data_IF_725069392448
#
_entry.id   IF_725069392448
#
_cell.length_a   1.000
_cell.length_b   1.000
_cell.length_c   1.000
_cell.angle_alpha   90.00
_cell.angle_beta   90.00
_cell.angle_gamma   90.00
#
_symmetry.space_group_name_H-M   'P 1'
#
loop_
_entity.id
_entity.type
_entity.pdbx_description
1 polymer ?
#
# COMPACT_ATOMS: atom_id res chain seq x y z
N UNK A 1 -3.88 0.49 9.70
CA UNK A 1 -4.92 -0.29 8.79
C UNK A 1 -5.33 -1.29 9.91
N UNK A 2 -6.61 -1.76 9.54
CA UNK A 2 -7.28 -3.24 9.97
C UNK A 2 -6.52 -4.60 9.07
N UNK A 3 -5.11 -5.57 9.42
CA UNK A 3 -5.00 -6.15 8.33
C UNK A 3 -5.10 -7.42 8.50
N UNK A 4 -6.72 -7.91 8.80
CA UNK A 4 -7.02 -8.66 9.25
C UNK A 4 -8.60 -8.83 7.97
N UNK A 5 -8.96 -7.93 8.59
CA UNK A 5 -9.96 -7.09 7.56
C UNK A 5 -9.03 -6.76 5.88
N UNK A 6 -7.89 -6.47 6.11
CA UNK A 6 -7.93 -5.81 4.86
C UNK A 6 -7.65 -6.89 3.78
N UNK A 7 -6.86 -7.99 4.87
CA UNK A 7 -6.45 -9.53 4.07
C UNK A 7 -7.56 -9.87 3.48
N UNK A 8 -8.99 -10.28 4.09
CA UNK A 8 -10.25 -10.98 3.65
C UNK A 8 -10.55 -10.23 2.44
N UNK A 9 -10.56 -9.05 2.70
CA UNK A 9 -10.89 -7.99 1.65
C UNK A 9 -10.59 -8.50 0.20
N UNK A 10 -8.88 -7.74 0.29
CA UNK A 10 -8.05 -8.08 -0.62
C UNK A 10 -7.98 -9.83 -1.34
N UNK A 11 -8.50 -10.97 -0.46
CA UNK A 11 -8.47 -11.91 -0.98
C UNK A 11 -10.01 -12.42 -1.87
N UNK A 12 -10.81 -11.64 -0.98
CA UNK A 12 -12.11 -11.59 -2.27
C UNK A 12 -11.99 -11.29 -3.80
N UNK A 13 -11.47 -9.68 -3.25
CA UNK A 13 -11.13 -8.82 -4.51
C UNK A 13 -9.96 -9.19 -5.92
N UNK A 14 -9.08 -9.83 -5.44
CA UNK A 14 -8.43 -10.35 -5.86
C UNK A 14 -8.69 -11.55 -7.07
N UNK A 15 -9.03 -12.38 -5.96
CA UNK A 15 -9.96 -13.82 -6.33
C UNK A 15 -11.29 -13.28 -7.82
N UNK A 16 -11.72 -12.34 -7.38
CA UNK A 16 -12.91 -12.08 -8.41
C UNK A 16 -12.35 -11.21 -9.42
N UNK A 17 -11.37 -10.23 -9.50
CA UNK A 17 -10.69 -9.88 -10.67
C UNK A 17 -9.88 -10.98 -11.04
N UNK A 18 -9.28 -11.92 -10.73
CA UNK A 18 -8.56 -13.26 -11.61
C UNK A 18 -9.26 -13.87 -12.08
N UNK A 19 -10.68 -14.29 -11.83
CA UNK A 19 -12.10 -14.93 -12.61
C UNK A 19 -11.68 -14.27 -13.79
N UNK A 20 -12.34 -13.00 -13.83
CA UNK A 20 -11.99 -12.06 -15.06
C UNK A 20 -10.79 -11.62 -16.07
N UNK A 21 -10.11 -12.11 -15.68
CA UNK A 21 -8.64 -11.96 -16.05
C UNK A 21 -8.08 -13.43 -16.75
N UNK A 22 -8.40 -14.18 -17.78
CA UNK A 22 -8.03 -15.58 -18.04
C UNK A 22 -6.40 -15.56 -18.67
N UNK A 23 -5.81 -14.34 -19.26
CA UNK A 23 -4.44 -14.47 -19.30
C UNK A 23 -3.52 -13.96 -18.19
N UNK A 24 -4.13 -13.72 -17.35
CA UNK A 24 -2.89 -13.88 -16.03
C UNK A 24 -2.84 -15.08 -14.97
N UNK A 25 -3.79 -15.61 -15.16
CA UNK A 25 -3.78 -17.26 -14.61
C UNK A 25 -4.31 -18.41 -15.33
N UNK A 26 -3.72 -18.42 -16.46
CA UNK A 26 -3.45 -19.70 -17.22
C UNK A 26 -5.20 -20.23 -17.16
N UNK A 27 -6.64 -19.17 -16.97
CA UNK A 27 -7.46 -19.84 -16.46
C UNK A 27 -8.24 -20.37 -18.35
N UNK A 28 -8.09 -21.58 -18.51
CA UNK A 28 -8.72 -22.04 -19.93
C UNK A 28 -8.29 -23.06 -20.78
N UNK A 29 -6.97 -22.62 -20.67
CA UNK A 29 -5.78 -23.59 -21.63
C UNK A 29 -4.69 -24.28 -20.89
N UNK A 30 -4.54 -25.80 -21.22
CA UNK A 30 -4.17 -26.76 -20.89
C UNK A 30 -2.22 -26.07 -20.92
N UNK A 31 -2.05 -25.01 -21.03
CA UNK A 31 -0.76 -24.50 -20.97
C UNK A 31 -0.53 -24.19 -19.89
N UNK A 32 1.22 -24.38 -18.94
CA UNK A 32 1.52 -24.75 -18.17
C UNK A 32 2.26 -22.64 -17.82
N UNK A 33 1.32 -22.30 -16.21
CA UNK A 33 1.47 -21.34 -16.09
C UNK A 33 3.08 -20.64 -16.16
N UNK A 34 3.03 -19.43 -17.56
CA UNK A 34 4.70 -18.70 -17.41
C UNK A 34 5.04 -17.89 -16.63
N UNK A 35 6.00 -18.01 -15.98
CA UNK A 35 6.39 -16.70 -14.67
C UNK A 35 8.17 -17.13 -15.54
N UNK A 36 8.37 -15.63 -15.16
CA UNK A 36 9.28 -14.32 -15.80
C UNK A 36 10.60 -14.11 -14.63
N UNK A 37 11.88 -14.41 -15.19
CA UNK A 37 12.66 -13.57 -14.57
C UNK A 37 12.48 -12.20 -14.11
N UNK A 38 12.37 -11.58 -12.83
CA UNK A 38 12.49 -10.17 -12.71
C UNK A 38 13.66 -9.67 -11.67
N UNK A 39 14.19 -8.80 -12.19
CA UNK A 39 15.26 -8.12 -11.20
C UNK A 39 14.06 -7.28 -10.05
N UNK A 40 15.14 -7.77 -8.84
CA UNK A 40 14.65 -7.60 -7.66
C UNK A 40 14.31 -6.14 -7.45
N UNK A 41 15.77 -4.90 -7.93
CA UNK A 41 16.09 -3.54 -7.53
C UNK A 41 16.14 -2.83 -9.14
N UNK A 42 15.50 -2.51 -9.76
CA UNK A 42 15.66 -1.50 -10.70
C UNK A 42 15.26 -0.24 -10.60
N UNK A 43 16.72 0.09 -10.34
CA UNK A 43 17.33 1.30 -9.45
C UNK A 43 17.84 2.05 -10.62
N UNK A 44 18.08 3.67 -10.01
CA UNK A 44 19.06 3.93 -11.14
C UNK A 44 20.62 3.61 -10.69
N UNK A 45 20.69 2.79 -9.78
CA UNK A 45 22.34 1.92 -9.41
C UNK A 45 22.82 0.88 -9.90
N UNK A 46 21.51 0.50 -10.78
CA UNK A 46 21.75 -1.03 -11.35
C UNK A 46 21.60 -1.19 -12.72
N UNK A 47 21.12 -0.07 -13.49
CA UNK A 47 20.84 0.15 -14.91
C UNK A 47 22.49 1.35 -15.12
N UNK A 48 22.97 0.68 -16.27
CA UNK A 48 23.70 1.44 -17.14
C UNK A 48 23.19 1.58 -18.11
N UNK A 49 23.47 3.14 -18.64
CA UNK A 49 23.29 3.58 -20.19
C UNK A 49 24.30 4.18 -20.29
N UNK A 50 24.50 4.26 -21.66
CA UNK A 50 25.07 5.24 -22.56
C UNK A 50 25.11 6.33 -23.18
N UNK A 51 25.66 7.70 -24.23
CA UNK A 51 25.46 8.74 -23.87
C UNK A 51 24.06 8.66 -25.18
N UNK A 52 23.63 7.94 -25.76
CA UNK A 52 22.27 7.65 -26.25
C UNK A 52 21.34 7.33 -25.50
N UNK A 53 21.50 7.03 -23.96
CA UNK A 53 20.18 6.62 -23.25
C UNK A 53 19.55 5.36 -23.68
N UNK A 54 21.00 4.75 -24.27
CA UNK A 54 20.39 2.86 -24.57
C UNK A 54 20.81 2.65 -23.46
N UNK A 55 20.33 1.40 -22.83
CA UNK A 55 20.53 -0.02 -21.61
C UNK A 55 21.50 -0.29 -22.12
N UNK A 56 22.65 -0.48 -21.72
CA UNK A 56 24.00 -0.98 -22.09
C UNK A 56 23.96 -2.37 -21.03
N UNK A 57 23.75 -2.38 -19.44
CA UNK A 57 23.93 -3.19 -18.63
C UNK A 57 22.96 -3.00 -17.47
N UNK A 58 22.42 -4.51 -17.02
CA UNK A 58 22.13 -4.66 -15.50
C UNK A 58 22.44 -5.42 -15.08
N UNK A 59 22.87 -4.83 -13.88
CA UNK A 59 23.84 -5.28 -12.70
C UNK A 59 22.52 -6.04 -11.51
N UNK A 60 23.52 -7.23 -10.75
CA UNK A 60 22.67 -7.17 -9.01
C UNK A 60 21.38 -7.92 -9.09
N UNK A 61 21.74 -8.84 -9.75
CA UNK A 61 20.64 -10.32 -10.28
C UNK A 61 20.55 -11.35 -8.74
N UNK A 62 21.85 -10.94 -7.75
CA UNK A 62 21.65 -11.41 -6.72
C UNK A 62 20.58 -12.13 -5.94
N UNK A 63 19.26 -11.53 -6.09
CA UNK A 63 18.04 -12.29 -5.20
C UNK A 63 17.06 -11.90 -6.79
N UNK A 64 17.13 -12.19 -7.87
CA UNK A 64 16.18 -11.98 -9.05
C UNK A 64 15.29 -13.49 -8.63
N UNK A 65 13.77 -13.09 -8.89
CA UNK A 65 12.75 -14.12 -8.67
C UNK A 65 11.53 -14.59 -9.90
N UNK A 66 11.31 -15.14 -10.03
CA UNK A 66 10.09 -15.71 -10.99
C UNK A 66 8.71 -15.01 -10.67
N UNK A 67 8.41 -14.47 -11.52
CA UNK A 67 6.63 -13.92 -11.43
C UNK A 67 6.23 -13.59 -12.79
N UNK A 68 4.67 -13.89 -11.81
CA UNK A 68 3.86 -13.38 -12.94
C UNK A 68 4.06 -12.18 -13.94
N UNK A 69 3.57 -12.32 -15.52
CA UNK A 69 3.73 -11.36 -16.34
C UNK A 69 3.65 -9.94 -16.18
N UNK A 70 2.27 -9.95 -15.72
CA UNK A 70 2.02 -8.29 -14.82
C UNK A 70 2.75 -7.87 -13.65
N UNK A 71 3.30 -8.40 -12.87
CA UNK A 71 3.94 -8.13 -12.07
C UNK A 71 5.40 -8.09 -12.95
N UNK A 72 6.12 -8.65 -13.49
CA UNK A 72 7.17 -8.28 -14.53
C UNK A 72 6.73 -6.64 -15.09
N UNK A 73 5.92 -6.69 -15.92
CA UNK A 73 5.27 -5.41 -16.85
C UNK A 73 5.25 -4.38 -16.13
N UNK A 74 5.38 -3.88 -14.18
CA UNK A 74 4.97 -3.28 -13.41
C UNK A 74 5.91 -2.08 -13.55
N UNK A 75 5.73 -1.11 -13.76
CA UNK A 75 6.41 0.15 -14.49
C UNK A 75 7.78 0.27 -12.70
N UNK A 76 8.81 0.11 -13.19
CA UNK A 76 10.02 0.56 -11.69
C UNK A 76 9.59 1.87 -11.49
N UNK A 77 9.56 2.04 -10.26
CA UNK A 77 9.96 3.28 -9.81
C UNK A 77 11.56 3.61 -9.83
N UNK A 78 11.52 4.95 -9.82
CA UNK A 78 12.97 5.70 -10.21
C UNK A 78 12.87 6.95 -9.08
N UNK A 79 13.87 7.08 -8.47
CA UNK A 79 15.12 6.35 -9.17
C UNK A 79 15.40 5.73 -7.96
N UNK A 80 14.54 4.65 -7.28
CA UNK A 80 14.33 3.37 -6.35
C UNK A 80 13.39 2.64 -7.01
N UNK A 81 13.62 1.57 -6.86
CA UNK A 81 12.69 0.65 -7.70
C UNK A 81 11.01 1.00 -7.37
N UNK A 82 10.88 0.80 -6.08
CA UNK A 82 9.76 1.57 -5.15
C UNK A 82 9.04 2.31 -4.95
N UNK A 83 9.60 3.42 -5.54
CA UNK A 83 9.36 4.73 -5.67
C UNK A 83 8.07 4.77 -6.17
N UNK A 84 6.50 5.64 -5.57
CA UNK A 84 5.73 5.61 -6.19
C UNK A 84 5.74 6.46 -7.63
N UNK A 85 5.70 6.09 -9.18
CA UNK A 85 5.78 6.74 -10.02
C UNK A 85 4.62 7.75 -10.26
N UNK A 86 4.84 8.96 -10.90
CA UNK A 86 3.50 10.04 -11.42
C UNK A 86 3.47 9.65 -12.87
N UNK A 87 1.87 9.85 -12.76
CA UNK A 87 0.66 9.14 -13.93
C UNK A 87 1.21 9.27 -15.25
N UNK A 88 2.10 10.42 -15.35
CA UNK A 88 2.47 10.93 -17.03
C UNK A 88 3.27 9.97 -16.55
N UNK A 89 4.50 9.54 -16.11
CA UNK A 89 5.55 8.32 -16.63
C UNK A 89 5.08 7.10 -16.49
N UNK A 90 4.14 6.82 -15.51
CA UNK A 90 3.87 5.48 -15.56
C UNK A 90 2.61 5.14 -17.42
N UNK A 91 2.56 6.31 -17.97
CA UNK A 91 1.76 6.26 -19.43
C UNK A 91 2.93 6.03 -20.19
N UNK A 92 3.92 7.09 -20.10
CA UNK A 92 5.17 7.07 -21.03
C UNK A 92 6.06 5.71 -20.68
N UNK A 93 6.39 5.02 -19.09
CA UNK A 93 6.44 3.65 -19.98
C UNK A 93 5.79 2.50 -20.39
N UNK A 94 4.57 2.91 -20.48
CA UNK A 94 3.22 1.85 -21.03
C UNK A 94 3.20 2.18 -22.47
N UNK A 95 3.88 3.16 -22.95
CA UNK A 95 3.45 3.76 -24.42
C UNK A 95 4.86 3.15 -25.60
N UNK A 96 6.43 3.72 -24.61
CA UNK A 96 7.40 3.49 -24.95
C UNK A 96 7.74 1.30 -24.72
N UNK A 97 7.03 0.75 -23.84
CA UNK A 97 6.67 -0.59 -23.35
C UNK A 97 5.84 -1.11 -25.31
N UNK A 98 5.00 -0.84 -25.40
CA UNK A 98 3.65 -0.83 -26.71
C UNK A 98 4.95 -0.86 -27.71
N UNK A 99 5.83 0.21 -28.34
CA UNK A 99 6.05 1.26 -29.20
C UNK A 99 7.56 -0.07 -29.44
N UNK A 100 8.34 -0.47 -28.29
CA UNK A 100 9.42 -1.29 -28.60
C UNK A 100 8.86 -3.04 -28.61
N UNK A 101 7.63 -3.60 -27.62
CA UNK A 101 6.48 -4.82 -28.20
C UNK A 101 7.04 -5.11 -29.55
N UNK A 102 6.10 -4.03 -30.21
CA UNK A 102 5.94 -3.85 -31.61
C UNK A 102 6.64 -4.19 -32.36
N UNK A 103 7.84 -3.10 -32.51
CA UNK A 103 9.28 -3.01 -33.25
C UNK A 103 9.89 -4.48 -32.86
N UNK A 104 9.77 -5.52 -31.72
CA UNK A 104 9.88 -6.52 -31.65
C UNK A 104 9.33 -7.66 -32.48
N UNK A 105 7.94 -7.66 -32.07
CA UNK A 105 7.52 -8.86 -32.44
C UNK A 105 6.68 -8.77 -34.02
N UNK A 106 6.73 -7.57 -34.98
CA UNK A 106 6.78 -7.50 -36.30
C UNK A 106 5.70 -8.86 -36.93
N UNK A 107 4.99 -8.27 -37.66
CA UNK A 107 4.04 -8.65 -38.83
C UNK A 107 3.43 -9.97 -38.17
N UNK A 108 3.95 -11.10 -37.83
CA UNK A 108 3.80 -12.32 -37.50
C UNK A 108 2.90 -13.04 -36.44
N UNK A 109 3.37 -12.36 -35.05
CA UNK A 109 2.76 -12.38 -33.81
C UNK A 109 1.61 -11.35 -33.14
N UNK A 110 1.02 -11.03 -33.72
CA UNK A 110 0.13 -10.11 -33.31
C UNK A 110 -0.84 -10.56 -32.26
N UNK A 111 -0.88 -12.55 -32.10
CA UNK A 111 -1.54 -12.60 -30.60
C UNK A 111 -0.33 -12.33 -29.49
N UNK A 112 0.81 -12.70 -29.35
CA UNK A 112 1.50 -11.67 -28.27
C UNK A 112 1.33 -11.27 -27.95
N UNK A 113 1.26 -10.08 -28.99
CA UNK A 113 1.81 -8.26 -28.93
C UNK A 113 0.26 -8.11 -28.06
N UNK A 114 -1.11 -8.30 -28.43
CA UNK A 114 -2.04 -8.52 -28.09
C UNK A 114 -1.58 -8.80 -26.85
N UNK A 115 -1.09 -10.16 -26.08
CA UNK A 115 -1.07 -10.87 -24.98
C UNK A 115 -0.37 -10.15 -23.85
N UNK A 116 0.58 -9.55 -24.52
CA UNK A 116 1.57 -8.30 -23.77
C UNK A 116 0.60 -7.35 -23.60
N UNK A 117 -0.15 -6.71 -24.38
CA UNK A 117 -0.59 -5.46 -24.13
C UNK A 117 -1.96 -5.54 -22.80
N UNK A 118 -2.50 -6.30 -23.11
CA UNK A 118 -3.72 -7.48 -22.05
C UNK A 118 -3.22 -7.52 -20.63
N UNK A 119 -1.76 -7.93 -20.36
CA UNK A 119 -0.80 -8.25 -19.16
C UNK A 119 -0.72 -6.68 -18.64
N UNK A 120 0.13 -6.05 -19.94
CA UNK A 120 0.30 -4.39 -18.90
C UNK A 120 -0.75 -3.52 -18.31
N UNK A 121 -2.20 -3.86 -19.08
CA UNK A 121 -3.39 -3.21 -18.15
C UNK A 121 -3.67 -3.68 -16.83
N UNK A 122 -3.16 -5.20 -16.31
CA UNK A 122 -3.02 -5.49 -15.09
C UNK A 122 -1.95 -5.36 -14.15
N UNK A 123 -0.55 -4.61 -14.99
CA UNK A 123 0.85 -4.74 -13.91
C UNK A 123 0.29 -3.84 -13.06
N UNK A 124 -0.13 -2.57 -13.03
CA UNK A 124 -0.55 -1.25 -12.60
C UNK A 124 -1.53 -1.77 -11.46
N UNK A 125 -2.51 -2.44 -11.05
CA UNK A 125 -2.97 -3.23 -9.85
C UNK A 125 -1.88 -3.72 -8.97
N UNK A 126 -1.82 -4.85 -10.23
CA UNK A 126 -0.60 -5.97 -9.58
C UNK A 126 0.78 -5.31 -8.70
N UNK A 127 1.35 -4.02 -9.31
CA UNK A 127 2.19 -3.47 -8.39
C UNK A 127 2.05 -2.99 -7.21
N UNK A 128 0.58 -2.72 -6.80
CA UNK A 128 -0.20 -2.33 -5.66
C UNK A 128 -0.32 -3.30 -4.63
N UNK A 129 -0.24 -4.73 -5.14
CA UNK A 129 -0.76 -5.90 -4.51
C UNK A 129 0.77 -6.23 -4.19
N UNK A 130 1.94 -6.20 -4.88
CA UNK A 130 2.82 -6.72 -4.25
C UNK A 130 3.46 -5.40 -3.24
N UNK A 131 3.51 -4.42 -3.57
CA UNK A 131 3.82 -3.35 -2.58
C UNK A 131 3.17 -3.58 -1.55
N UNK A 132 1.89 -3.67 -1.36
CA UNK A 132 1.18 -4.05 0.13
C UNK A 132 1.40 -5.51 0.51
N UNK A 133 1.72 -6.61 -0.21
CA UNK A 133 2.04 -7.59 0.27
C UNK A 133 3.35 -8.16 1.00
N UNK A 134 4.02 -7.36 0.33
CA UNK A 134 5.85 -7.35 0.69
C UNK A 134 5.95 -6.56 2.21
N UNK A 135 4.90 -5.87 3.03
CA UNK A 135 5.09 -5.45 3.90
C UNK A 135 6.39 -4.01 4.22
N UNK A 136 6.17 -3.72 2.75
CA UNK A 136 8.08 -2.81 3.08
C UNK A 136 7.08 -1.53 2.82
N UNK A 137 6.38 -0.90 2.84
CA UNK A 137 5.62 0.66 2.48
C UNK A 137 5.23 1.05 4.38
N UNK A 138 5.00 2.61 3.59
CA UNK A 138 4.91 3.40 4.91
C UNK A 138 3.52 3.38 5.00
N UNK A 139 2.91 3.92 4.04
CA UNK A 139 1.60 4.22 2.84
C UNK A 139 0.47 2.56 2.81
N UNK A 140 0.65 1.92 3.47
CA UNK A 140 -0.06 0.63 3.15
C UNK A 140 -1.82 0.96 2.96
N UNK A 141 -2.21 1.54 3.68
CA UNK A 141 -3.67 2.39 3.69
C UNK A 141 -3.97 2.56 1.99
N UNK A 142 -3.23 3.73 1.77
CA UNK A 142 -3.58 4.64 0.37
C UNK A 142 -3.02 3.01 -0.74
N UNK A 143 -2.38 2.29 0.06
CA UNK A 143 -2.02 1.27 -1.60
C UNK A 143 -3.13 0.18 -1.80
N UNK A 144 -3.52 -0.01 -0.46
CA UNK A 144 -5.09 -0.97 -0.45
C UNK A 144 -6.41 0.14 -1.15
N UNK A 145 -6.16 1.61 -1.20
CA UNK A 145 -7.27 2.35 -1.75
C UNK A 145 -7.21 2.03 -3.01
N UNK A 146 -5.89 2.52 -3.35
CA UNK A 146 -5.87 2.00 -5.16
C UNK A 146 -6.17 0.82 -5.80
N UNK A 147 -5.94 -0.14 -4.56
CA UNK A 147 -6.26 -1.70 -4.83
C UNK A 147 -7.79 -1.19 -5.39
N UNK A 148 -8.15 -1.52 -4.04
CA UNK A 148 -10.01 -1.17 -4.01
C UNK A 148 -10.38 0.15 -5.19
N UNK A 149 -9.79 1.09 -5.96
CA UNK A 149 -10.06 1.81 -6.40
C UNK A 149 -10.08 1.38 -8.29
N UNK A 150 -9.01 0.64 -8.04
CA UNK A 150 -8.93 -0.38 -9.17
C UNK A 150 -9.78 -1.45 -9.60
N UNK A 151 -9.61 -2.92 -8.15
CA UNK A 151 -10.11 -4.00 -8.73
C UNK A 151 -11.59 -4.09 -8.02
N UNK A 152 -11.50 -2.77 -6.96
CA UNK A 152 -12.60 -3.55 -5.69
C UNK A 152 -14.02 -2.73 -6.22
N UNK A 153 -15.25 -3.19 -5.48
CA UNK A 153 -16.27 -3.18 -5.92
C UNK A 153 -16.63 -1.41 -6.00
N UNK A 154 -17.16 -1.21 -6.65
CA UNK A 154 -17.78 0.36 -7.32
C UNK A 154 -18.97 1.17 -6.33
N UNK A 155 -19.55 0.12 -6.08
CA UNK A 155 -20.51 0.54 -5.01
C UNK A 155 -20.57 0.72 -4.04
N UNK A 156 -19.62 0.30 -3.23
CA UNK A 156 -19.10 -0.07 -1.55
C UNK A 156 -17.42 0.60 -1.30
N UNK A 157 -18.40 1.69 -0.72
CA UNK A 157 -16.75 2.87 0.45
C UNK A 157 -16.48 1.54 1.02
N UNK A 158 -14.99 1.70 1.13
CA UNK A 158 -13.83 1.17 1.69
C UNK A 158 -14.24 1.70 3.54
N UNK A 159 -14.60 2.50 4.00
CA UNK A 159 -14.92 2.66 5.29
C UNK A 159 -16.22 2.25 5.90
N UNK A 160 -17.10 1.73 4.94
CA UNK A 160 -18.59 0.98 5.40
C UNK A 160 -18.20 -0.35 5.46
N UNK A 161 -16.98 -0.84 4.54
CA UNK A 161 -16.70 -2.41 4.60
C UNK A 161 -16.15 -2.53 6.07
N UNK A 162 -14.66 -1.87 6.09
CA UNK A 162 -14.24 -2.03 7.54
C UNK A 162 -15.42 -2.10 9.01
N UNK A 163 -15.96 -1.17 8.78
CA UNK A 163 -16.49 -0.96 9.75
C UNK A 163 -17.83 -1.96 9.90
N UNK A 164 -18.17 -2.12 8.98
CA UNK A 164 -18.97 -3.64 9.01
C UNK A 164 -18.29 -5.02 9.61
N UNK A 165 -17.12 -5.10 8.85
CA UNK A 165 -16.05 -6.42 9.71
C UNK A 165 -15.70 -6.07 11.11
N UNK A 166 -15.45 -5.02 11.87
CA UNK A 166 -15.36 -4.73 12.96
C UNK A 166 -16.17 -5.28 13.56
N UNK A 167 -17.41 -5.11 13.10
CA UNK A 167 -18.79 -5.25 13.83
C UNK A 167 -19.27 -7.08 13.56
N UNK A 168 -18.64 -7.57 13.09
CA UNK A 168 -18.70 -8.92 12.61
C UNK A 168 -18.56 -9.80 13.67
N UNK A 169 -19.14 -10.89 14.15
CA UNK A 169 -18.98 -11.57 15.47
C UNK A 169 -17.66 -12.54 14.66
N UNK A 170 -17.16 -13.00 13.70
CA UNK A 170 -16.10 -13.67 13.54
C UNK A 170 -15.20 -12.53 14.57
N UNK A 171 -14.76 -11.70 13.46
CA UNK A 171 -13.52 -10.57 13.79
C UNK A 171 -13.71 -9.93 15.04
N UNK A 172 -14.96 -9.84 15.91
CA UNK A 172 -14.57 -9.92 17.25
C UNK A 172 -14.35 -10.56 17.87
N UNK A 173 -14.31 -12.03 17.51
CA UNK A 173 -13.93 -12.93 18.35
C UNK A 173 -12.32 -13.32 18.10
N UNK A 174 -12.32 -13.01 16.42
CA UNK A 174 -10.69 -13.11 16.94
C UNK A 174 -9.92 -12.06 17.43
N UNK A 175 -10.75 -10.83 17.78
CA UNK A 175 -9.77 -9.31 18.14
C UNK A 175 -10.19 -9.78 19.94
N UNK A 176 -10.87 -10.49 20.22
CA UNK A 176 -10.35 -10.72 21.53
C UNK A 176 -9.35 -12.15 21.69
N UNK A 177 -9.10 -12.67 21.12
CA UNK A 177 -8.67 -13.93 21.17
C UNK A 177 -7.13 -13.23 21.23
N UNK A 178 -6.50 -12.09 20.12
CA UNK A 178 -5.48 -11.33 20.05
C UNK A 178 -5.20 -10.55 21.27
N UNK A 179 -6.06 -10.06 22.13
CA UNK A 179 -6.40 -9.18 23.34
C UNK A 179 -5.71 -10.29 24.31
N UNK A 180 -5.62 -11.48 24.66
CA UNK A 180 -5.27 -12.64 25.38
C UNK A 180 -3.57 -12.64 25.47
N UNK A 181 -3.11 -12.30 24.03
CA UNK A 181 -1.97 -12.13 23.97
C UNK A 181 -1.44 -10.59 24.17
N UNK A 182 -1.99 -9.32 24.49
CA UNK A 182 -1.72 -8.68 24.68
C UNK A 182 -0.72 -8.10 26.25
N UNK A 183 0.47 -7.52 26.24
CA UNK A 183 1.54 -7.65 26.97
C UNK A 183 0.60 -6.91 28.77
N UNK A 184 1.23 -7.00 29.70
CA UNK A 184 0.22 -6.40 30.84
C UNK A 184 0.32 -4.44 30.56
N UNK A 185 -0.30 -4.26 31.01
CA UNK A 185 0.21 -2.55 31.26
C UNK A 185 1.46 -2.05 31.99
N UNK A 186 1.65 -2.88 32.96
CA UNK A 186 3.27 -2.43 33.07
C UNK A 186 4.41 -2.82 32.10
N UNK A 187 4.42 -4.20 31.37
CA UNK A 187 5.20 -4.08 30.26
C UNK A 187 4.92 -3.31 29.53
N UNK A 188 3.55 -2.44 28.81
CA UNK A 188 3.40 -1.13 28.03
C UNK A 188 4.16 -0.54 28.32
N UNK A 189 3.70 0.06 29.58
CA UNK A 189 4.54 1.23 30.29
C UNK A 189 5.95 1.03 30.16
N UNK A 190 6.63 0.18 30.62
CA UNK A 190 8.07 0.29 30.56
C UNK A 190 8.90 0.12 29.32
N UNK A 191 8.31 -0.65 28.47
CA UNK A 191 8.61 -0.24 26.84
C UNK A 191 8.59 1.26 26.40
N UNK A 192 7.02 1.61 26.79
CA UNK A 192 6.89 3.53 26.16
C UNK A 192 7.65 4.26 26.91
N UNK A 193 8.43 3.77 28.43
CA UNK A 193 9.34 4.69 28.90
C UNK A 193 10.42 3.90 28.28
N UNK A 194 11.39 3.21 27.71
CA UNK A 194 12.15 3.20 26.95
C UNK A 194 12.26 3.53 25.64
N UNK A 195 11.31 3.03 24.95
CA UNK A 195 11.34 3.65 23.20
C UNK A 195 11.48 5.11 22.84
N UNK A 196 10.48 5.78 24.54
CA UNK A 196 10.62 7.34 24.86
C UNK A 196 11.73 7.96 25.82
N UNK A 197 12.56 7.30 26.30
CA UNK A 197 13.96 7.07 27.09
C UNK A 197 14.73 8.57 26.30
N UNK A 198 14.80 9.00 24.98
CA UNK A 198 15.45 9.76 24.13
C UNK A 198 14.90 10.94 23.83
N UNK A 199 13.33 10.63 23.72
CA UNK A 199 12.76 11.67 23.14
C UNK A 199 11.81 12.26 23.76
N UNK A 200 11.60 13.52 23.71
CA UNK A 200 10.84 14.47 25.12
C UNK A 200 9.37 13.69 25.45
N UNK A 201 9.24 14.53 26.29
CA UNK A 201 7.69 13.60 26.82
C UNK A 201 6.50 14.48 26.59
N UNK A 202 6.98 14.94 25.38
CA UNK A 202 5.57 15.60 24.31
C UNK A 202 5.52 14.87 23.51
N UNK A 203 6.35 14.38 22.78
CA UNK A 203 6.11 12.58 21.71
C UNK A 203 5.61 11.52 22.42
N UNK A 204 5.92 11.64 23.63
CA UNK A 204 4.85 10.34 24.31
C UNK A 204 3.60 10.96 24.43
N UNK A 205 3.26 12.09 24.74
CA UNK A 205 1.83 12.83 24.98
C UNK A 205 1.40 12.65 23.82
N UNK A 206 1.97 12.88 22.67
CA UNK A 206 1.18 13.41 21.53
C UNK A 206 0.74 11.72 21.24
N UNK A 207 1.59 11.06 21.32
CA UNK A 207 1.27 8.89 20.96
C UNK A 207 0.51 8.82 21.88
N UNK A 208 0.30 8.98 23.09
CA UNK A 208 -1.40 8.54 23.91
C UNK A 208 -2.46 9.43 23.10
N UNK A 209 -2.18 10.22 23.11
CA UNK A 209 -3.31 11.20 22.41
C UNK A 209 -3.90 10.72 20.79
N UNK A 210 -3.44 10.31 20.03
CA UNK A 210 -3.70 9.68 18.54
C UNK A 210 -4.48 8.67 19.40
N UNK A 211 -3.15 7.75 19.88
CA UNK A 211 -3.98 6.25 20.50
C UNK A 211 -5.84 6.46 21.03
N UNK A 212 -6.00 7.71 21.79
CA UNK A 212 -7.04 7.79 22.02
C UNK A 212 -7.73 8.09 20.78
N UNK A 213 -7.44 9.31 20.06
CA UNK A 213 -8.15 9.94 19.18
C UNK A 213 -8.56 8.79 18.02
N UNK A 214 -7.71 7.58 18.01
CA UNK A 214 -8.38 7.11 16.90
C UNK A 214 -8.98 6.23 17.08
N UNK A 215 -9.40 6.08 18.35
CA UNK A 215 -10.60 5.68 19.31
C UNK A 215 -10.26 3.79 18.94
N UNK A 216 -9.37 3.43 18.25
CA UNK A 216 -9.17 1.89 17.72
C UNK A 216 -9.74 0.55 18.65
N UNK A 217 -9.45 0.67 19.77
CA UNK A 217 -10.21 -0.08 20.65
C UNK A 217 -11.73 -0.41 20.68
N UNK A 218 -12.46 0.21 20.37
CA UNK A 218 -13.59 0.90 20.84
C UNK A 218 -14.53 0.12 19.87
N UNK A 219 -13.88 -0.05 18.10
CA UNK A 219 -14.29 -0.54 17.12
C UNK A 219 -15.03 -1.53 17.43
N UNK A 220 -14.74 -2.38 17.87
CA UNK A 220 -14.80 -3.72 18.55
C UNK A 220 -16.28 -4.28 19.34
N UNK A 221 -16.31 -2.86 20.19
CA UNK A 221 -17.19 -3.04 20.69
C UNK A 221 -18.80 -2.88 21.15
N UNK A 222 -19.70 -2.95 21.81
CA UNK A 222 -20.99 -3.31 21.59
C UNK A 222 -21.26 -1.44 21.12
N UNK A 223 -22.25 -0.83 20.30
CA UNK A 223 -22.64 0.27 20.44
C UNK A 223 -23.31 0.95 21.68
N UNK A 224 -23.31 0.58 22.26
CA UNK A 224 -23.77 1.09 23.54
C UNK A 224 -22.42 2.10 24.66
N UNK A 225 -21.17 1.80 23.99
CA UNK A 225 -20.14 2.82 24.63
C UNK A 225 -20.05 3.84 23.92
N UNK A 226 -19.55 4.58 24.55
CA UNK A 226 -19.48 6.31 24.38
C UNK A 226 -18.37 6.36 23.54
N UNK A 227 -18.13 6.79 22.39
CA UNK A 227 -17.06 6.82 21.36
C UNK A 227 -16.55 8.27 21.06
N UNK A 228 -15.68 8.36 21.43
CA UNK A 228 -15.15 9.32 20.09
C UNK A 228 -15.47 9.88 19.39
N UNK A 229 -15.73 8.82 18.63
CA UNK A 229 -15.34 9.10 16.81
C UNK A 229 -16.83 8.41 16.26
N UNK A 230 -18.19 8.24 17.06
CA UNK A 230 -19.19 7.40 17.00
C UNK A 230 -19.95 7.52 15.23
N UNK A 231 -19.78 8.97 14.84
CA UNK A 231 -20.04 9.07 13.32
C UNK A 231 -19.23 9.27 12.51
N UNK A 232 -17.49 9.52 12.81
CA UNK A 232 -16.71 9.85 12.27
C UNK A 232 -16.07 8.71 10.95
N UNK A 233 -15.36 9.19 9.99
CA UNK A 233 -15.12 8.16 9.29
C UNK A 233 -12.98 7.50 9.83
N UNK A 234 -13.26 6.33 9.37
CA UNK A 234 -11.80 5.42 9.76
C UNK A 234 -10.62 6.90 10.35
N UNK A 235 -10.17 6.53 11.31
CA UNK A 235 -8.67 7.71 11.50
C UNK A 235 -7.77 7.16 10.79
N UNK A 236 -7.09 8.41 10.00
CA UNK A 236 -6.23 7.99 8.91
C UNK A 236 -4.99 8.85 9.71
N UNK A 237 -4.13 8.50 9.57
CA UNK A 237 -2.68 9.46 10.12
C UNK A 237 -1.74 9.71 9.04
N UNK A 238 -2.62 10.96 7.64
CA UNK A 238 -2.64 10.99 6.38
C UNK A 238 -1.18 12.36 6.95
N UNK A 239 -0.44 13.07 5.99
CA UNK A 239 -0.40 14.44 5.52
C UNK A 239 -0.35 15.34 6.93
N UNK A 240 -1.91 15.44 6.49
CA UNK A 240 -2.41 16.79 6.94
C UNK A 240 -2.29 16.34 8.48
N UNK A 241 -2.38 15.54 9.16
CA UNK A 241 -2.63 15.17 10.39
C UNK A 241 -1.25 15.70 10.93
N UNK A 242 -0.20 14.94 10.14
CA UNK A 242 1.65 15.43 10.60
C UNK A 242 1.99 16.88 10.39
N UNK A 243 1.61 17.30 10.02
CA UNK A 243 1.58 18.76 9.20
C UNK A 243 0.72 19.43 10.33
N UNK A 244 -0.12 19.16 10.45
CA UNK A 244 -0.78 20.06 11.90
C UNK A 244 -0.25 19.74 13.04
N UNK A 245 0.37 18.39 13.61
CA UNK A 245 1.13 18.09 14.84
C UNK A 245 2.64 18.57 14.58
N UNK A 246 3.08 19.20 13.29
CA UNK A 246 4.47 19.83 13.21
C UNK A 246 4.29 21.28 12.63
N UNK A 247 2.80 22.12 13.06
CA UNK A 247 3.00 23.09 13.10
C UNK A 247 2.38 23.32 14.75
N UNK A 248 1.48 22.75 14.97
CA UNK A 248 1.31 22.63 16.75
C UNK A 248 2.80 22.58 17.83
N UNK A 249 3.83 21.30 16.86
CA UNK A 249 5.49 21.57 17.89
C UNK A 249 6.37 22.88 17.37
N UNK A 250 6.07 23.27 16.51
CA UNK A 250 6.62 24.74 16.23
C UNK A 250 6.25 25.63 17.26
N UNK A 251 4.50 25.58 17.11
CA UNK A 251 4.50 26.96 17.98
C UNK A 251 4.96 26.64 19.48
N UNK A 252 5.15 25.47 20.02
CA UNK A 252 5.57 25.08 21.20
C UNK A 252 6.93 25.58 21.69
N UNK A 253 7.49 25.37 20.50
CA UNK A 253 9.05 25.96 20.72
C UNK A 253 9.33 27.00 20.66
N UNK A 254 8.25 28.12 19.81
CA UNK A 254 8.58 29.60 19.87
C UNK A 254 6.77 30.23 20.36
N UNK A 255 7.29 29.81 22.29
CA UNK A 255 6.11 30.65 22.80
C UNK A 255 6.03 32.55 22.66
N UNK A 256 7.01 33.08 21.70
CA UNK A 256 7.55 34.39 21.42
C UNK A 256 6.20 34.62 19.83
N UNK A 257 5.38 34.20 19.62
CA UNK A 257 4.84 34.60 18.31
C UNK A 257 3.36 34.65 18.44
N UNK A 258 3.22 34.16 19.51
CA UNK A 258 0.86 34.11 19.65
C UNK A 258 0.92 35.52 21.05
N UNK A 259 0.90 36.39 20.06
CA UNK A 259 0.50 37.48 20.91
C UNK A 259 -1.06 37.41 20.41
N UNK A 260 -2.14 37.54 21.07
CA UNK A 260 -3.19 37.32 21.18
C UNK A 260 -4.03 39.04 20.57
N UNK A 261 -4.24 38.61 18.66
CA UNK A 261 -5.19 40.30 18.19
C UNK A 261 -5.83 40.19 19.06
N UNK A 262 -6.23 40.84 20.04
CA UNK A 262 -7.32 41.47 20.13
C UNK A 262 -7.85 42.68 19.85
N UNK A 263 -9.23 42.46 18.69
CA UNK A 263 -10.22 43.38 18.30
C UNK A 263 -11.20 42.65 17.62
#
# INVERSE_FOLDING_TARGET
MDYVIAGDLLSEMITEWLKNAPGICGSGSQQPQQFHLRHPDVSVNNIFIDDQYQITCLIDWGFCSTVPLPVLLAAPGLPQSRDKLEESLVSAFEDGFKLAAYDVLRDWKHQEYDSLCEALQYSRPMWFVCRLLDLDSIEDFNHFREIWRLIGPKDKRISDEFRSGQKAPCYRQLYEEMKEEEPSMERISRHEKECFTRESELRLSISRKLSLVSDWRSRYDEPSSKHIRRNADVFVADQKLWQWIGACLTDLQDPSSSKPTNV
#
